data_IF_987325311818
#
_entry.id   IF_987325311818
#
_cell.length_a   1.000
_cell.length_b   1.000
_cell.length_c   1.000
_cell.angle_alpha   90.00
_cell.angle_beta   90.00
_cell.angle_gamma   90.00
#
_symmetry.space_group_name_H-M   'P 1'
#
loop_
_entity.id
_entity.type
_entity.pdbx_description
1 polymer ?
#
# COMPACT_ATOMS: atom_id res chain seq x y z
N UNK A 1 11.12 -7.43 -5.26
CA UNK A 1 10.98 -5.49 -4.99
C UNK A 1 11.04 -5.08 -6.50
N UNK A 2 11.95 -5.26 -6.92
CA UNK A 2 12.51 -4.59 -7.83
C UNK A 2 11.47 -4.46 -8.86
N UNK A 3 11.17 -3.85 -9.56
CA UNK A 3 9.92 -3.58 -10.84
C UNK A 3 10.56 -2.67 -12.05
N UNK A 4 10.56 -2.99 -12.78
CA UNK A 4 10.77 -2.73 -14.31
C UNK A 4 9.58 -2.03 -15.25
N UNK A 5 9.05 -0.92 -15.31
CA UNK A 5 8.43 -0.72 -16.37
C UNK A 5 8.18 -1.54 -17.90
N UNK A 6 6.89 -1.62 -17.99
CA UNK A 6 6.35 -2.33 -18.74
C UNK A 6 6.09 -1.75 -20.25
N UNK A 7 6.61 -2.58 -21.29
CA UNK A 7 6.56 -1.65 -22.78
C UNK A 7 5.51 -1.74 -23.25
N UNK A 8 4.75 -2.01 -22.72
CA UNK A 8 2.99 -2.07 -23.30
C UNK A 8 2.09 -2.75 -22.59
N UNK A 9 1.47 -2.66 -23.30
CA UNK A 9 -0.06 -3.83 -22.37
C UNK A 9 0.29 -4.49 -21.49
N UNK A 10 -0.42 -5.01 -20.31
CA UNK A 10 -0.42 -6.09 -19.77
C UNK A 10 -1.55 -6.44 -19.27
N UNK A 11 -1.60 -7.86 -18.95
CA UNK A 11 -3.31 -8.26 -18.18
C UNK A 11 -2.71 -8.30 -16.87
N UNK A 12 -4.08 -7.66 -16.45
CA UNK A 12 -4.07 -7.38 -14.86
C UNK A 12 -5.50 -8.74 -14.78
N UNK A 13 -4.71 -9.20 -14.29
CA UNK A 13 -5.89 -10.60 -13.54
C UNK A 13 -5.63 -10.34 -11.68
N UNK A 14 -7.03 -11.59 -11.57
CA UNK A 14 -7.51 -11.13 -10.11
C UNK A 14 -6.33 -10.89 -9.02
N UNK A 15 -4.76 -11.27 -9.15
CA UNK A 15 -3.93 -11.46 -7.49
C UNK A 15 -2.89 -10.36 -8.39
N UNK A 16 -2.56 -10.30 -9.55
CA UNK A 16 -1.26 -9.73 -10.13
C UNK A 16 -1.62 -9.00 -11.72
N UNK A 17 -0.62 -8.57 -11.77
CA UNK A 17 0.17 -8.29 -13.18
C UNK A 17 0.61 -8.88 -13.66
N UNK A 18 0.36 -9.79 -14.97
CA UNK A 18 1.37 -10.76 -15.48
C UNK A 18 2.93 -10.51 -15.53
N UNK A 19 3.05 -11.47 -15.46
CA UNK A 19 5.09 -11.54 -15.16
C UNK A 19 5.20 -10.74 -13.70
N UNK A 20 4.47 -10.60 -13.30
CA UNK A 20 4.61 -10.05 -11.44
C UNK A 20 4.91 -11.31 -10.79
N UNK A 21 5.79 -11.75 -10.18
CA UNK A 21 5.70 -12.27 -8.83
C UNK A 21 5.66 -12.18 -7.13
N UNK A 22 4.77 -12.32 -6.81
CA UNK A 22 4.90 -11.95 -5.18
C UNK A 22 5.23 -13.04 -4.34
N UNK A 23 6.50 -12.88 -4.14
CA UNK A 23 7.31 -13.59 -3.03
C UNK A 23 6.68 -14.70 -1.90
N UNK A 24 6.06 -13.08 -1.31
CA UNK A 24 5.37 -13.72 0.16
C UNK A 24 3.55 -13.54 -0.04
N UNK A 25 3.38 -14.67 -0.71
CA UNK A 25 1.65 -14.67 -0.63
C UNK A 25 1.27 -14.65 1.10
N UNK A 26 1.40 -14.96 1.77
CA UNK A 26 0.90 -14.97 2.77
C UNK A 26 0.42 -13.16 3.72
N UNK A 27 2.19 -11.79 3.72
CA UNK A 27 1.63 -10.99 3.72
C UNK A 27 1.70 -9.96 2.91
N UNK A 28 2.29 -10.00 1.49
CA UNK A 28 2.09 -9.66 0.47
C UNK A 28 1.16 -9.50 -0.66
N UNK A 29 0.55 -10.85 -0.64
CA UNK A 29 -0.73 -11.35 -1.55
C UNK A 29 -2.08 -11.35 -1.31
N UNK A 30 -2.80 -12.10 -2.35
CA UNK A 30 -4.34 -12.40 -1.93
C UNK A 30 -5.07 -11.19 -2.55
N UNK A 31 -6.40 -11.19 -3.03
CA UNK A 31 -6.91 -10.89 -4.05
C UNK A 31 -6.83 -8.95 -3.15
N UNK A 32 -7.21 -8.68 -1.50
CA UNK A 32 -6.93 -7.15 -1.74
C UNK A 32 -5.40 -6.44 -1.72
N UNK A 33 -4.74 -7.16 -2.68
CA UNK A 33 -3.17 -6.64 -2.69
C UNK A 33 -2.96 -7.40 -4.10
N UNK A 34 -3.60 -7.18 -5.03
CA UNK A 34 -3.26 -7.46 -6.40
C UNK A 34 -2.51 -6.63 -6.91
N UNK A 35 -2.34 -5.77 -6.72
CA UNK A 35 -1.98 -4.19 -6.74
C UNK A 35 -1.48 -3.36 -6.15
N UNK A 36 -0.11 -2.79 -5.98
CA UNK A 36 0.36 -2.09 -4.71
C UNK A 36 0.57 -0.68 -6.03
N UNK A 37 -0.09 0.90 -5.47
CA UNK A 37 -0.80 1.81 -6.30
C UNK A 37 0.68 2.94 -5.49
N UNK A 38 1.50 4.03 -6.08
CA UNK A 38 2.21 5.03 -5.55
C UNK A 38 2.24 6.42 -6.11
N UNK A 39 1.56 7.16 -5.40
CA UNK A 39 1.97 8.63 -6.29
C UNK A 39 3.47 8.74 -6.19
N UNK A 40 3.63 9.44 -7.53
CA UNK A 40 4.77 10.30 -7.75
C UNK A 40 4.76 11.66 -6.96
N UNK A 41 4.06 12.04 -6.33
CA UNK A 41 4.05 13.90 -5.82
C UNK A 41 5.16 13.73 -4.80
N UNK A 42 5.35 12.35 -4.08
CA UNK A 42 6.20 12.18 -3.23
C UNK A 42 7.42 12.16 -3.01
N UNK A 43 7.80 11.86 -4.94
CA UNK A 43 9.63 12.09 -4.67
C UNK A 43 10.05 13.19 -4.86
N UNK A 44 9.19 14.42 -4.53
CA UNK A 44 9.52 16.01 -4.13
C UNK A 44 10.24 15.16 -2.88
N UNK A 45 9.57 15.25 -1.61
CA UNK A 45 9.61 15.11 -0.06
C UNK A 45 11.04 13.56 -0.69
N UNK A 46 11.05 12.65 -1.25
CA UNK A 46 12.09 11.93 -1.05
C UNK A 46 13.44 12.26 -1.63
N UNK A 47 13.37 13.20 -2.85
CA UNK A 47 14.97 13.45 -3.17
C UNK A 47 15.45 13.82 -2.36
N UNK A 48 14.77 14.54 -0.70
CA UNK A 48 16.09 15.03 0.15
C UNK A 48 16.59 14.02 0.82
N UNK A 49 16.19 12.53 0.98
CA UNK A 49 16.42 11.33 1.90
C UNK A 49 17.21 10.27 0.67
N UNK A 50 16.72 9.99 -0.25
CA UNK A 50 16.84 9.21 -1.58
C UNK A 50 17.86 9.77 -2.64
N UNK A 51 19.02 8.79 -3.28
CA UNK A 51 19.29 9.48 -4.67
C UNK A 51 18.25 9.84 -5.42
N UNK A 52 18.21 10.86 -6.14
CA UNK A 52 16.95 11.04 -6.95
C UNK A 52 16.98 10.72 -8.81
N UNK A 53 18.00 9.92 -8.70
CA UNK A 53 18.12 9.34 -10.14
C UNK A 53 17.67 8.13 -9.83
N UNK A 54 17.18 7.39 -9.38
CA UNK A 54 16.78 6.20 -8.18
C UNK A 54 15.26 6.25 -7.94
N UNK A 55 14.71 7.23 -8.16
CA UNK A 55 12.86 7.66 -7.86
C UNK A 55 12.53 7.89 -9.42
N UNK A 56 12.09 6.51 -9.51
CA UNK A 56 11.72 6.18 -11.07
C UNK A 56 10.12 5.54 -10.59
N UNK A 57 9.51 4.84 -11.65
CA UNK A 57 8.45 4.00 -11.46
C UNK A 57 9.07 2.49 -10.74
N UNK A 58 8.54 2.20 -9.82
CA UNK A 58 8.43 0.65 -8.79
C UNK A 58 9.51 1.31 -7.78
N UNK A 59 9.96 2.71 -7.79
CA UNK A 59 10.84 2.91 -6.72
C UNK A 59 10.61 2.25 -4.87
N UNK A 60 9.57 2.12 -5.27
CA UNK A 60 8.57 1.67 -3.66
C UNK A 60 8.70 0.76 -3.51
N UNK A 61 8.52 -0.08 -5.30
CA UNK A 61 7.76 -1.20 -4.97
C UNK A 61 6.40 -1.42 -5.80
N UNK A 62 6.00 -0.67 -5.91
CA UNK A 62 4.47 -0.47 -6.36
C UNK A 62 4.38 -1.12 -7.81
N UNK A 63 3.34 -1.47 -8.32
CA UNK A 63 2.62 -1.83 -9.31
C UNK A 63 2.58 -0.65 -10.36
N UNK A 64 2.00 0.64 -10.12
CA UNK A 64 1.40 1.54 -10.41
C UNK A 64 2.41 2.76 -10.32
N UNK A 65 2.78 3.55 -10.54
CA UNK A 65 3.41 5.12 -10.32
C UNK A 65 2.11 5.76 -11.09
N UNK A 66 1.30 6.87 -10.22
CA UNK A 66 0.37 7.36 -10.39
C UNK A 66 0.85 9.07 -10.46
N UNK A 67 0.18 9.87 -11.28
CA UNK A 67 0.22 11.20 -11.04
C UNK A 67 -1.00 11.42 -11.15
N UNK A 68 -1.07 12.78 -10.31
CA UNK A 68 -2.49 13.40 -9.63
C UNK A 68 -3.71 12.99 -8.80
N UNK A 69 -2.90 11.99 -7.99
CA UNK A 69 -3.59 11.09 -7.15
C UNK A 69 -3.06 10.71 -6.18
N UNK A 70 -2.97 11.28 -4.69
CA UNK A 70 -2.81 11.16 -3.61
C UNK A 70 -3.03 10.52 -2.46
N UNK A 71 -2.93 9.74 -1.25
CA UNK A 71 -3.99 9.30 -0.62
C UNK A 71 -4.85 10.27 -0.11
N UNK A 72 -4.78 11.65 -0.08
CA UNK A 72 -6.06 12.52 0.53
C UNK A 72 -7.04 12.19 -0.53
N UNK A 73 -6.74 12.34 -1.87
CA UNK A 73 -7.85 12.52 -3.02
C UNK A 73 -8.58 11.23 -2.94
N UNK A 74 -7.82 9.94 -2.71
CA UNK A 74 -8.77 8.58 -2.89
C UNK A 74 -9.29 8.10 -1.54
N UNK A 75 -10.53 6.84 -2.16
CA UNK A 75 -10.88 6.67 -0.61
C UNK A 75 -10.88 5.10 -0.51
N UNK A 76 -11.42 4.92 0.41
CA UNK A 76 -11.44 3.28 0.63
C UNK A 76 -12.51 2.96 0.00
N UNK A 77 -12.76 2.24 -1.26
CA UNK A 77 -13.52 1.22 -1.79
C UNK A 77 -14.03 2.10 -3.47
N UNK A 78 -12.93 3.10 -3.35
CA UNK A 78 -12.81 4.09 -4.64
C UNK A 78 -12.90 3.09 -6.15
N UNK A 79 -13.94 3.01 -6.61
CA UNK A 79 -14.23 2.08 -8.09
C UNK A 79 -13.29 3.21 -9.19
N UNK A 80 -12.48 2.58 -9.82
CA UNK A 80 -11.51 2.76 -10.84
C UNK A 80 -11.50 1.95 -12.26
N UNK A 81 -11.81 2.69 -13.35
CA UNK A 81 -11.28 1.99 -14.35
C UNK A 81 -10.15 2.30 -14.88
N UNK A 82 -9.48 1.41 -14.98
CA UNK A 82 -8.00 1.12 -15.52
C UNK A 82 -7.51 0.88 -17.16
N UNK A 83 -7.78 1.10 -18.01
CA UNK A 83 -7.79 0.25 -19.22
C UNK A 83 -9.06 -0.15 -19.95
N UNK A 84 -8.63 -1.91 -19.67
CA UNK A 84 -9.85 -2.58 -20.06
C UNK A 84 -10.62 -3.10 -18.53
N UNK A 85 -9.57 -2.97 -17.36
CA UNK A 85 -9.83 -3.60 -15.93
C UNK A 85 -10.65 -2.79 -15.35
N UNK A 86 -10.83 -3.32 -14.26
CA UNK A 86 -11.55 -2.20 -13.32
C UNK A 86 -10.66 -2.83 -11.62
N UNK A 87 -10.64 -1.85 -10.84
CA UNK A 87 -10.08 -2.08 -9.74
C UNK A 87 -10.90 -1.17 -8.62
N UNK A 88 -10.53 -2.35 -7.34
CA UNK A 88 -11.25 -0.76 -6.14
C UNK A 88 -9.96 -0.81 -5.05
N UNK A 89 -9.98 0.53 -4.58
CA UNK A 89 -9.28 0.52 -3.65
C UNK A 89 -9.44 -0.22 -2.33
N UNK A 90 -8.62 -0.94 -1.90
CA UNK A 90 -9.09 -2.05 -0.63
C UNK A 90 -8.27 -2.08 1.08
N UNK A 91 -7.01 -0.68 1.08
CA UNK A 91 -6.79 -0.82 1.86
C UNK A 91 -5.19 0.33 1.79
N UNK A 92 -4.88 0.86 2.18
CA UNK A 92 -3.63 2.03 2.42
C UNK A 92 -2.53 0.83 2.66
N UNK A 93 -1.12 0.93 1.87
CA UNK A 93 -0.04 0.20 1.98
C UNK A 93 0.21 0.14 3.19
N UNK A 94 0.40 -0.40 4.22
CA UNK A 94 1.51 -0.58 5.42
C UNK A 94 2.87 -1.22 4.72
N UNK A 95 3.91 -0.24 4.68
CA UNK A 95 5.17 -0.11 4.49
C UNK A 95 6.20 -1.43 5.59
N UNK A 96 6.83 -2.17 4.78
CA UNK A 96 8.32 -3.16 5.26
C UNK A 96 9.53 -3.00 5.38
N UNK A 97 9.93 -3.73 6.35
CA UNK A 97 11.54 -3.86 6.38
C UNK A 97 11.94 -3.83 4.42
N UNK A 98 11.73 -5.00 3.56
CA UNK A 98 12.12 -5.18 2.32
C UNK A 98 12.54 -3.60 1.59
N UNK A 99 11.79 -2.83 2.06
CA UNK A 99 11.94 -1.35 1.70
C UNK A 99 13.53 -0.46 2.19
N UNK A 100 13.64 -0.84 3.51
CA UNK A 100 14.97 -0.18 4.07
C UNK A 100 15.94 -0.88 3.55
N UNK A 101 15.82 -2.23 3.38
CA UNK A 101 16.86 -3.08 2.63
C UNK A 101 16.94 -2.83 1.38
N UNK A 102 16.11 -2.28 0.26
CA UNK A 102 16.33 -1.73 -0.80
C UNK A 102 17.06 -0.93 -1.06
N UNK A 103 16.65 0.32 0.01
CA UNK A 103 17.33 1.89 0.17
C UNK A 103 18.25 1.96 1.17
N UNK A 104 18.90 1.11 1.57
CA UNK A 104 19.86 0.74 2.60
C UNK A 104 19.47 2.26 3.92
N UNK A 105 17.96 2.17 4.27
CA UNK A 105 17.48 3.19 5.50
C UNK A 105 16.87 2.61 5.95
N UNK A 106 17.27 2.04 7.16
CA UNK A 106 16.52 1.16 7.96
C UNK A 106 15.79 1.28 8.63
N UNK A 107 15.13 2.68 9.24
CA UNK A 107 13.62 3.30 9.27
C UNK A 107 12.61 4.15 7.96
N UNK A 108 13.11 3.38 6.94
CA UNK A 108 12.57 4.16 6.01
C UNK A 108 11.12 3.63 5.80
N UNK A 109 10.29 2.23 6.57
CA UNK A 109 8.93 2.22 6.70
C UNK A 109 8.19 2.60 7.79
N UNK A 110 9.36 3.34 8.50
CA UNK A 110 8.72 4.04 10.06
C UNK A 110 8.73 5.83 9.50
N UNK A 111 9.49 5.74 8.56
CA UNK A 111 9.13 7.36 7.67
C UNK A 111 8.23 7.43 7.33
N UNK A 112 7.51 6.33 5.86
CA UNK A 112 6.58 6.43 5.38
C UNK A 112 5.54 6.63 6.08
N UNK A 113 5.12 5.92 7.35
CA UNK A 113 4.48 5.62 8.34
C UNK A 113 4.22 6.89 8.53
N UNK A 114 5.60 7.61 8.95
CA UNK A 114 5.02 9.11 9.92
C UNK A 114 4.57 10.46 8.94
N UNK A 115 5.19 10.32 7.75
CA UNK A 115 4.44 10.91 6.47
C UNK A 115 3.24 10.43 6.20
N UNK A 116 2.46 9.41 6.15
CA UNK A 116 1.88 8.97 5.80
C UNK A 116 1.82 8.37 4.23
N UNK A 117 3.09 8.48 3.67
CA UNK A 117 3.40 8.59 1.78
C UNK A 117 3.51 7.15 2.05
N UNK A 118 2.38 6.15 1.69
CA UNK A 118 2.41 5.08 1.82
C UNK A 118 1.84 4.41 1.04
N UNK A 119 1.00 5.47 -0.47
CA UNK A 119 0.48 4.73 -1.33
C UNK A 119 -0.84 3.45 -0.91
N UNK A 120 -1.65 2.92 -1.79
CA UNK A 120 -2.49 1.74 -1.23
C UNK A 120 -2.12 0.94 -2.36
N UNK A 121 -3.25 -0.33 -2.07
CA UNK A 121 -3.18 -1.76 -2.62
C UNK A 121 -4.97 -1.41 -3.26
N UNK A 122 -4.99 -2.10 -4.35
CA UNK A 122 -6.17 -2.21 -4.84
C UNK A 122 -6.50 -3.84 -4.73
N UNK A 123 -7.70 -4.39 -5.28
CA UNK A 123 -8.06 -5.45 -5.41
C UNK A 123 -8.74 -5.44 -7.17
N UNK A 124 -8.70 -6.41 -7.87
CA UNK A 124 -9.62 -6.36 -9.04
C UNK A 124 -10.75 -6.74 -9.34
N UNK A 125 -11.86 -6.20 -9.33
CA UNK A 125 -13.19 -6.40 -9.83
C UNK A 125 -13.29 -7.01 -11.42
N UNK A 126 -12.51 -6.47 -12.26
CA UNK A 126 -12.59 -7.02 -13.28
C UNK A 126 -11.33 -7.39 -14.07
N UNK A 127 -10.70 -8.10 -14.72
CA UNK A 127 -9.60 -8.60 -14.81
C UNK A 127 -10.01 -7.50 -16.75
N UNK A 128 -8.27 -7.55 -17.19
CA UNK A 128 -8.16 -6.44 -18.35
C UNK A 128 -7.43 -6.46 -18.59
N UNK A 129 -6.96 -5.31 -19.82
CA UNK A 129 -5.77 -4.86 -20.41
C UNK A 129 -5.26 -3.64 -19.47
N UNK A 130 -4.09 -2.89 -19.11
CA UNK A 130 -3.60 -2.02 -18.79
C UNK A 130 -2.20 -2.12 -19.11
N UNK A 131 -2.18 -0.64 -19.62
CA UNK A 131 -0.90 0.13 -20.21
C UNK A 131 -0.15 1.00 -19.55
N UNK A 132 1.01 1.44 -20.17
CA UNK A 132 1.66 2.31 -19.23
C UNK A 132 0.93 4.07 -19.90
N UNK A 133 1.03 4.94 -19.10
CA UNK A 133 0.08 6.32 -19.89
C UNK A 133 -1.06 6.20 -19.94
N UNK A 134 -1.79 5.18 -18.87
CA UNK A 134 -3.39 4.95 -19.09
C UNK A 134 -3.62 5.61 -17.92
N UNK A 135 -5.13 6.24 -18.04
CA UNK A 135 -5.59 6.85 -17.11
C UNK A 135 -7.01 6.29 -15.87
N UNK A 136 -6.08 6.44 -15.05
CA UNK A 136 -7.75 5.70 -14.12
C UNK A 136 -8.66 6.95 -14.02
N UNK A 137 -9.88 6.32 -14.34
CA UNK A 137 -11.32 6.90 -14.00
C UNK A 137 -11.79 6.79 -13.28
N UNK A 138 -12.34 7.80 -11.94
CA UNK A 138 -13.50 7.06 -11.30
C UNK A 138 -14.40 7.07 -11.82
N UNK A 139 -15.09 5.80 -11.02
CA UNK A 139 -16.61 5.38 -11.12
C UNK A 139 -17.05 5.22 -10.43
N UNK A 140 -16.95 4.89 -9.10
CA UNK A 140 -17.57 5.11 -7.69
C UNK A 140 -16.69 5.47 -6.96
N UNK A 141 -17.51 6.11 -5.74
CA UNK A 141 -16.82 6.78 -4.45
C UNK A 141 -18.08 6.38 -3.29
N UNK A 142 -18.10 5.04 -2.85
CA UNK A 142 -19.19 4.30 -1.87
C UNK A 142 -19.10 5.38 -0.67
N UNK A 143 -17.53 5.45 -0.11
CA UNK A 143 -17.36 5.87 1.13
C UNK A 143 -16.28 7.06 0.84
N UNK A 144 -16.71 8.20 0.82
CA UNK A 144 -15.94 9.65 0.74
C UNK A 144 -15.33 10.15 1.84
N UNK A 145 -15.76 9.42 3.06
CA UNK A 145 -15.24 9.66 4.37
C UNK A 145 -14.01 9.22 4.96
N UNK A 146 -13.73 8.09 4.26
CA UNK A 146 -12.83 6.99 4.59
C UNK A 146 -11.64 6.96 3.33
N UNK A 147 -10.44 8.80 3.81
CA UNK A 147 -9.68 8.59 2.82
C UNK A 147 -8.63 7.79 3.03
N UNK A 148 -7.34 7.23 2.09
CA UNK A 148 -6.54 6.73 2.08
C UNK A 148 -5.87 7.22 3.83
N UNK A 149 -5.73 8.60 2.90
CA UNK A 149 -4.94 9.60 4.35
C UNK A 149 -5.50 9.32 5.89
N UNK A 150 -6.88 9.42 5.98
CA UNK A 150 -7.53 9.22 6.93
C UNK A 150 -7.51 7.97 7.47
N UNK A 151 -7.46 6.75 6.96
CA UNK A 151 -7.03 5.60 6.88
C UNK A 151 -5.59 5.44 7.81
N UNK A 152 -4.93 5.59 6.82
CA UNK A 152 -3.25 5.72 7.86
C UNK A 152 -3.38 6.92 8.68
N UNK A 153 -4.37 7.62 9.13
CA UNK A 153 -3.88 8.79 10.58
C UNK A 153 -4.44 7.75 11.50
N UNK A 154 -5.71 7.17 11.49
CA UNK A 154 -6.03 6.14 12.14
C UNK A 154 -5.33 5.22 12.50
N UNK A 155 -4.75 3.90 11.82
CA UNK A 155 -4.17 3.35 12.33
C UNK A 155 -2.88 3.79 12.77
N UNK A 156 -2.07 4.64 11.98
CA UNK A 156 -0.59 5.03 12.79
C UNK A 156 -0.40 6.25 13.99
N UNK A 157 -1.28 7.23 13.61
CA UNK A 157 -1.30 8.19 14.15
C UNK A 157 -2.21 8.08 15.82
N UNK A 158 -3.29 7.98 15.50
CA UNK A 158 -4.61 7.81 16.45
C UNK A 158 -5.11 6.57 16.66
N UNK A 159 -3.59 6.19 17.47
CA UNK A 159 -3.93 5.03 18.05
C UNK A 159 -4.80 4.77 19.44
N UNK A 160 -5.49 5.46 19.90
CA UNK A 160 -5.93 5.79 20.95
C UNK A 160 -7.83 6.21 20.80
N UNK A 161 -7.69 6.92 19.48
CA UNK A 161 -8.72 6.75 18.68
C UNK A 161 -10.03 5.55 18.44
N UNK A 162 -10.58 4.94 19.75
CA UNK A 162 -11.12 3.28 19.37
C UNK A 162 -12.32 3.91 18.49
N UNK A 163 -12.84 5.06 18.91
CA UNK A 163 -14.20 4.87 18.32
C UNK A 163 -14.31 4.98 16.78
N UNK A 164 -12.88 5.93 16.24
CA UNK A 164 -12.67 5.84 14.59
C UNK A 164 -12.32 4.88 14.32
N UNK A 165 -11.79 3.83 15.05
CA UNK A 165 -10.57 2.51 14.41
C UNK A 165 -11.95 1.61 14.51
N UNK A 166 -13.09 1.63 15.05
CA UNK A 166 -13.92 0.91 15.24
C UNK A 166 -15.08 0.85 13.86
N UNK A 167 -15.61 2.44 14.20
CA UNK A 167 -16.39 2.71 12.54
C UNK A 167 -15.45 2.29 11.07
N UNK A 168 -13.81 2.80 11.19
CA UNK A 168 -13.44 2.07 10.20
C UNK A 168 -13.19 0.82 10.09
N UNK A 169 -13.33 0.37 10.79
CA UNK A 169 -13.28 -1.06 10.93
C UNK A 169 -14.31 -2.54 11.00
N UNK A 170 -15.42 -1.46 10.69
CA UNK A 170 -16.71 -1.67 10.05
C UNK A 170 -16.94 -1.63 8.66
N UNK A 171 -16.07 -0.79 7.92
CA UNK A 171 -16.29 -0.76 6.60
C UNK A 171 -16.14 -1.80 5.74
N UNK A 172 -17.30 -2.11 5.15
CA UNK A 172 -17.45 -3.43 4.21
C UNK A 172 -16.64 -3.59 3.06
N UNK A 173 -15.57 -2.26 3.13
CA UNK A 173 -14.92 -2.68 1.31
C UNK A 173 -13.36 -2.19 1.88
N UNK A 174 -13.00 -2.04 3.37
CA UNK A 174 -11.92 -2.06 3.68
C UNK A 174 -11.11 -3.40 3.61
N UNK A 175 -10.35 -4.13 3.51
CA UNK A 175 -9.50 -5.07 3.40
C UNK A 175 -9.93 -6.09 4.69
N UNK A 176 -9.89 -6.93 4.81
CA UNK A 176 -10.12 -7.95 5.75
C UNK A 176 -8.96 -8.18 6.67
N UNK A 177 -7.88 -7.58 6.49
CA UNK A 177 -6.80 -7.39 7.26
C UNK A 177 -6.71 -6.18 8.01
N UNK A 178 -7.12 -5.41 7.44
CA UNK A 178 -7.26 -3.51 8.14
C UNK A 178 -8.63 -3.89 9.39
N UNK A 179 -9.34 -4.50 8.59
CA UNK A 179 -10.50 -4.97 9.81
C UNK A 179 -10.49 -5.75 10.72
N UNK A 180 -9.76 -6.88 10.59
CA UNK A 180 -9.19 -7.60 11.94
C UNK A 180 -8.33 -6.32 12.80
N UNK A 181 -7.04 -6.09 12.27
CA UNK A 181 -6.25 -5.21 13.30
C UNK A 181 -6.99 -4.11 14.09
N UNK A 182 -7.95 -3.33 13.58
CA UNK A 182 -8.85 -2.55 14.12
C UNK A 182 -9.19 -2.82 15.12
N UNK A 183 -10.31 -3.93 14.72
CA UNK A 183 -11.07 -4.71 15.86
C UNK A 183 -10.36 -5.15 16.99
N UNK A 184 -9.06 -6.12 16.51
CA UNK A 184 -8.45 -6.47 17.59
C UNK A 184 -8.06 -4.92 18.48
N UNK A 185 -7.93 -4.13 18.10
CA UNK A 185 -7.38 -2.85 18.72
C UNK A 185 -8.53 -2.24 19.57
N UNK A 186 -9.72 -2.53 19.24
CA UNK A 186 -10.96 -2.25 20.47
C UNK A 186 -11.31 -2.99 21.82
N UNK A 187 -10.95 -4.25 21.35
CA UNK A 187 -10.79 -5.17 22.15
C UNK A 187 -9.77 -5.19 23.15
N UNK A 188 -8.89 -4.76 23.21
CA UNK A 188 -7.67 -3.98 24.01
C UNK A 188 -6.72 -5.59 23.85
N UNK A 189 -6.80 -6.20 22.29
CA UNK A 189 -6.22 -6.89 22.59
C UNK A 189 -4.97 -6.53 21.52
N UNK A 190 -3.42 -6.88 22.59
CA UNK A 190 -2.17 -6.64 21.49
C UNK A 190 -2.51 -7.20 19.74
N UNK A 191 -2.05 -5.94 19.45
CA UNK A 191 -2.04 -5.42 17.72
C UNK A 191 -0.89 -6.66 17.09
N UNK A 192 -1.25 -6.88 15.92
CA UNK A 192 0.27 -7.93 15.33
C UNK A 192 1.75 -6.96 15.57
N UNK A 193 2.65 -7.76 15.62
CA UNK A 193 4.21 -7.00 15.82
C UNK A 193 4.71 -5.88 14.52
N UNK A 194 4.51 -5.09 14.96
CA UNK A 194 4.94 -3.66 13.93
C UNK A 194 6.62 -4.00 13.71
N UNK A 195 6.86 -4.13 15.24
CA UNK A 195 8.59 -4.52 14.71
C UNK A 195 9.01 -5.25 13.60
N UNK A 196 8.26 -6.52 13.48
CA UNK A 196 9.13 -7.81 12.53
C UNK A 196 8.87 -6.95 11.24
N UNK A 197 7.24 -6.53 10.83
CA UNK A 197 7.16 -5.61 9.82
C UNK A 197 8.40 -4.60 9.10
N UNK A 198 8.38 -3.92 10.26
CA UNK A 198 8.78 -2.42 9.82
C UNK A 198 10.58 -2.71 9.61
N UNK A 199 11.18 -3.48 10.49
CA UNK A 199 12.70 -4.03 10.66
C UNK A 199 12.81 -5.33 10.30
N UNK A 200 12.43 -6.40 9.89
CA UNK A 200 12.45 -7.67 9.53
C UNK A 200 12.89 -8.60 11.17
N UNK A 201 13.54 -9.53 10.71
CA UNK A 201 13.96 -11.02 11.71
C UNK A 201 15.46 -10.09 12.05
N UNK A 202 15.40 -9.76 13.58
CA UNK A 202 17.31 -9.16 13.96
C UNK A 202 17.55 -10.71 14.11
N UNK A 203 18.38 -11.15 13.44
CA UNK A 203 19.62 -12.04 13.61
C UNK A 203 20.23 -11.38 14.60
N UNK A 204 20.26 -12.02 16.37
CA UNK A 204 21.14 -11.93 16.90
C UNK A 204 22.05 -12.91 16.71
N UNK A 205 23.25 -12.24 15.79
CA UNK A 205 24.70 -12.83 16.43
C UNK A 205 24.95 -12.57 17.78
N UNK A 206 24.60 -13.92 18.74
CA UNK A 206 25.45 -14.67 19.46
C UNK A 206 26.65 -15.09 19.22
N UNK A 207 27.25 -13.85 19.12
CA UNK A 207 29.22 -14.03 19.72
C UNK A 207 29.28 -14.92 21.05
N UNK A 208 29.15 -16.22 20.53
CA UNK A 208 29.91 -17.28 22.12
C UNK A 208 31.37 -16.32 21.77
N UNK A 209 32.07 -16.25 22.98
CA UNK A 209 33.34 -16.49 23.45
C UNK A 209 33.40 -17.33 24.14
#
# INVERSE_FOLDING_TARGET
>A
MFKHPAAGPIWLGRHNLTGDGQADLVHHGGVDKAVCAYPSEHWLYWRGILPPHRLTGGAFGENFTLEGLTEADVCIGDVFSAGTAVVQISQPRQPCWKLARRWQINDLAVQMERTGFTGWYVRVIQEGMVEPGARLQLMERPCPEWTVATANRIMHHERNNLTAAERLGLCPLLSASWQHTLRQRCHNQAGPDTQHRQFGTTHSSSSSL
#
